data_IF_032555030478
#
_entry.id   IF_032555030478
#
_cell.length_a   1.000
_cell.length_b   1.000
_cell.length_c   1.000
_cell.angle_alpha   90.00
_cell.angle_beta   90.00
_cell.angle_gamma   90.00
#
_symmetry.space_group_name_H-M   'P 1'
#
loop_
_entity.id
_entity.type
_entity.pdbx_description
1 polymer ?
#
# COMPACT_ATOMS: atom_id res chain seq x y z
N UNK A 1 -48.50 -50.34 -46.36
CA UNK A 1 -48.48 -49.20 -47.03
C UNK A 1 -48.64 -47.69 -45.91
N UNK A 2 -48.71 -46.84 -45.61
CA UNK A 2 -47.61 -46.44 -45.56
C UNK A 2 -46.83 -45.53 -43.92
N UNK A 3 -45.70 -45.65 -43.93
CA UNK A 3 -44.84 -45.22 -41.96
C UNK A 3 -45.16 -43.56 -42.30
N UNK A 4 -45.58 -43.22 -41.19
CA UNK A 4 -44.66 -41.92 -40.89
C UNK A 4 -44.53 -41.77 -39.11
N UNK A 5 -42.96 -42.38 -39.26
CA UNK A 5 -42.58 -41.55 -37.65
C UNK A 5 -42.42 -39.96 -37.75
N UNK A 6 -41.85 -39.48 -36.70
CA UNK A 6 -41.77 -37.87 -36.13
C UNK A 6 -43.33 -37.26 -35.62
N UNK A 7 -43.08 -36.50 -34.33
CA UNK A 7 -41.93 -35.82 -33.76
C UNK A 7 -42.30 -35.46 -32.43
N UNK A 8 -41.64 -36.21 -31.67
CA UNK A 8 -41.38 -35.59 -30.21
C UNK A 8 -40.10 -34.90 -29.99
N UNK A 9 -41.19 -34.10 -30.27
CA UNK A 9 -40.40 -32.38 -30.34
C UNK A 9 -40.08 -32.46 -28.47
N UNK A 10 -38.78 -32.91 -28.03
CA UNK A 10 -38.45 -32.55 -26.80
C UNK A 10 -38.21 -31.57 -26.61
N UNK A 11 -39.13 -30.64 -26.25
CA UNK A 11 -39.04 -29.20 -25.92
C UNK A 11 -37.35 -29.25 -24.69
N UNK A 12 -36.70 -29.15 -25.07
CA UNK A 12 -35.89 -29.07 -23.98
C UNK A 12 -36.03 -27.23 -24.28
N UNK A 13 -37.25 -27.74 -22.81
CA UNK A 13 -36.33 -26.21 -22.27
C UNK A 13 -34.85 -25.96 -21.53
N UNK A 14 -34.07 -26.36 -22.78
CA UNK A 14 -32.96 -25.45 -21.84
C UNK A 14 -33.50 -24.11 -20.91
N UNK A 15 -33.85 -25.04 -19.74
CA UNK A 15 -33.44 -23.65 -19.02
C UNK A 15 -32.50 -22.77 -18.96
N UNK A 16 -32.94 -21.43 -19.68
CA UNK A 16 -31.74 -20.28 -19.90
C UNK A 16 -31.49 -19.98 -18.64
N UNK A 17 -30.31 -20.45 -17.37
CA UNK A 17 -30.18 -19.91 -16.54
C UNK A 17 -29.79 -18.74 -16.32
N UNK A 18 -30.23 -17.55 -16.44
CA UNK A 18 -29.62 -16.45 -16.42
C UNK A 18 -28.55 -16.37 -15.49
N UNK A 19 -27.81 -16.76 -15.58
CA UNK A 19 -26.09 -16.57 -15.04
C UNK A 19 -26.36 -15.42 -14.00
N UNK A 20 -27.00 -15.89 -13.05
CA UNK A 20 -26.74 -14.56 -12.48
C UNK A 20 -25.07 -14.22 -12.18
N UNK A 21 -25.03 -12.73 -12.72
CA UNK A 21 -23.31 -12.23 -12.36
C UNK A 21 -23.13 -11.70 -11.44
N UNK A 22 -21.70 -11.57 -10.94
CA UNK A 22 -20.84 -11.79 -10.01
C UNK A 22 -20.05 -10.06 -10.19
N UNK A 23 -20.38 -9.55 -9.15
CA UNK A 23 -19.78 -8.70 -8.70
C UNK A 23 -18.22 -8.87 -7.78
N UNK A 24 -17.32 -7.74 -8.28
CA UNK A 24 -16.35 -8.01 -7.44
C UNK A 24 -16.18 -6.43 -7.04
N UNK A 25 -15.96 -6.60 -5.50
CA UNK A 25 -15.02 -5.33 -4.71
C UNK A 25 -13.84 -5.28 -3.79
N UNK A 26 -13.04 -4.59 -4.52
CA UNK A 26 -11.67 -4.49 -3.46
C UNK A 26 -11.31 -3.59 -2.43
N UNK A 27 -10.78 -4.42 -1.02
CA UNK A 27 -10.52 -3.59 -0.27
C UNK A 27 -8.88 -3.60 -0.02
N UNK A 28 -8.21 -3.03 0.08
CA UNK A 28 -6.39 -2.41 0.00
C UNK A 28 -5.91 -1.36 1.11
N UNK A 29 -4.19 -1.69 1.20
CA UNK A 29 -3.82 -1.11 2.61
C UNK A 29 -3.06 -0.54 1.27
N UNK A 30 -2.17 0.69 2.07
CA UNK A 30 -1.47 1.34 1.03
C UNK A 30 -0.34 0.94 1.69
N UNK A 31 0.82 1.62 0.62
CA UNK A 31 2.41 0.87 1.37
C UNK A 31 2.36 2.62 2.61
N UNK A 32 3.46 1.97 3.48
CA UNK A 32 3.51 2.34 4.77
C UNK A 32 4.75 3.08 4.62
N UNK A 33 5.21 3.37 3.73
CA UNK A 33 6.88 3.99 3.50
C UNK A 33 7.47 4.00 2.51
N UNK A 34 7.42 5.27 1.68
CA UNK A 34 7.94 5.68 0.41
C UNK A 34 9.00 4.18 0.05
N UNK A 35 8.93 4.41 -1.10
CA UNK A 35 9.69 3.22 -1.92
C UNK A 35 9.61 1.31 -1.75
N UNK A 36 8.23 1.41 -0.59
CA UNK A 36 8.22 -0.25 -0.28
C UNK A 36 7.51 -0.94 -0.56
N UNK A 37 7.44 -1.79 -0.46
CA UNK A 37 6.11 -2.73 -1.14
C UNK A 37 5.79 -3.58 0.38
N UNK A 38 5.01 -2.65 0.98
CA UNK A 38 4.11 -2.92 2.33
C UNK A 38 2.36 -2.86 1.62
N UNK A 39 2.08 -3.05 0.85
CA UNK A 39 0.72 -2.71 0.35
C UNK A 39 0.09 -4.13 0.53
N UNK A 40 -1.32 -4.17 0.03
CA UNK A 40 -1.98 -5.68 0.12
C UNK A 40 -3.37 -5.17 -0.59
N UNK A 41 -4.03 -6.05 -1.01
CA UNK A 41 -5.05 -5.70 -2.23
C UNK A 41 -5.75 -7.12 -1.14
N UNK A 42 -7.16 -7.16 -1.13
CA UNK A 42 -8.31 -8.32 -0.97
C UNK A 42 -9.57 -7.89 -2.06
N UNK A 43 -9.86 -9.00 -2.55
CA UNK A 43 -10.91 -9.47 -2.86
C UNK A 43 -12.18 -9.80 -2.76
N UNK A 44 -13.68 -9.46 -2.74
CA UNK A 44 -14.91 -9.81 -2.03
C UNK A 44 -15.85 -10.16 -3.67
N UNK A 45 -16.21 -11.36 -3.72
CA UNK A 45 -16.87 -11.44 -4.21
C UNK A 45 -18.14 -11.42 -4.46
N UNK A 46 -19.41 -11.33 -4.89
CA UNK A 46 -20.76 -11.33 -4.31
C UNK A 46 -21.62 -11.62 -5.59
N UNK A 47 -22.44 -12.72 -5.71
CA UNK A 47 -23.32 -13.52 -6.64
C UNK A 47 -22.46 -14.07 -7.48
N UNK A 48 -22.87 -15.06 -8.45
CA UNK A 48 -22.45 -16.19 -9.03
C UNK A 48 -21.95 -18.14 -8.69
N UNK A 49 -20.79 -18.49 -8.88
CA UNK A 49 -21.01 -19.86 -8.75
C UNK A 49 -19.60 -20.56 -8.61
N UNK A 50 -19.24 -20.48 -7.46
CA UNK A 50 -18.02 -21.24 -6.82
C UNK A 50 -17.34 -22.12 -7.77
N UNK A 51 -16.29 -22.52 -7.70
CA UNK A 51 -15.19 -21.98 -7.27
C UNK A 51 -15.01 -20.82 -7.83
N UNK A 52 -14.40 -19.36 -7.55
CA UNK A 52 -13.97 -18.42 -8.39
C UNK A 52 -12.22 -18.54 -8.36
N UNK A 53 -11.50 -17.78 -9.57
CA UNK A 53 -10.37 -18.00 -10.24
C UNK A 53 -10.08 -16.79 -10.40
N UNK A 54 -8.63 -16.42 -9.62
CA UNK A 54 -8.06 -14.82 -9.66
C UNK A 54 -6.93 -14.36 -10.60
N UNK A 55 -7.30 -13.31 -11.46
CA UNK A 55 -6.00 -13.19 -12.39
C UNK A 55 -5.81 -11.71 -11.65
N UNK A 56 -4.57 -11.15 -11.27
CA UNK A 56 -3.99 -9.95 -10.30
C UNK A 56 -2.85 -9.33 -11.57
N UNK A 57 -3.54 -8.20 -12.57
CA UNK A 57 -2.44 -7.97 -13.13
C UNK A 57 -1.82 -6.30 -12.53
N UNK A 58 -0.90 -6.70 -12.57
CA UNK A 58 0.65 -7.22 -13.50
C UNK A 58 1.14 -8.08 -12.88
N UNK A 59 1.13 -8.90 -11.69
CA UNK A 59 1.74 -9.63 -10.90
C UNK A 59 1.12 -11.23 -11.70
N UNK A 60 0.04 -11.49 -12.32
CA UNK A 60 0.02 -12.86 -12.33
C UNK A 60 -0.48 -13.77 -11.10
N UNK A 61 -1.07 -12.82 -9.98
CA UNK A 61 -1.39 -13.78 -8.74
C UNK A 61 -2.39 -14.33 -8.48
N UNK A 62 -3.41 -15.48 -8.22
CA UNK A 62 -4.23 -16.51 -8.06
C UNK A 62 -4.87 -16.42 -6.92
N UNK A 63 -4.60 -15.57 -6.33
CA UNK A 63 -5.25 -15.69 -5.08
C UNK A 63 -6.30 -14.21 -4.64
N UNK A 64 -7.23 -14.56 -3.57
CA UNK A 64 -7.95 -13.36 -3.58
C UNK A 64 -7.56 -12.15 -2.97
N UNK A 65 -6.61 -12.65 -1.89
CA UNK A 65 -5.60 -11.58 -1.63
C UNK A 65 -3.88 -12.03 -1.90
N UNK A 66 -3.81 -10.46 -2.34
CA UNK A 66 -2.61 -10.05 -3.08
C UNK A 66 -1.84 -9.09 -1.65
N UNK A 67 -0.53 -9.52 -1.38
CA UNK A 67 0.41 -8.99 -0.23
C UNK A 67 1.66 -8.36 -1.16
N UNK A 68 2.76 -7.81 -0.54
CA UNK A 68 3.75 -7.19 -1.02
C UNK A 68 3.58 -6.08 -2.36
N UNK A 69 2.37 -5.24 -2.19
CA UNK A 69 2.60 -4.11 -3.08
C UNK A 69 3.01 -3.44 -3.25
N UNK A 70 3.71 -2.29 -3.90
CA UNK A 70 4.25 -1.66 -4.31
C UNK A 70 3.18 -0.17 -4.55
N UNK A 71 3.90 0.97 -5.06
CA UNK A 71 3.12 1.83 -5.50
C UNK A 71 2.67 1.63 -6.74
N UNK A 72 1.31 1.85 -7.20
CA UNK A 72 0.82 1.07 -8.32
C UNK A 72 -1.12 1.03 -8.78
N UNK A 73 -1.36 0.63 -10.30
CA UNK A 73 -2.31 0.26 -10.24
C UNK A 73 -2.45 -1.03 -10.14
N UNK A 74 -3.19 -1.85 -9.81
CA UNK A 74 -3.56 -2.84 -9.84
C UNK A 74 -4.97 -3.47 -10.49
N UNK A 75 -5.18 -4.48 -11.53
CA UNK A 75 -6.20 -5.20 -11.95
C UNK A 75 -6.51 -6.45 -11.61
N UNK A 76 -8.11 -6.67 -11.67
CA UNK A 76 -8.09 -7.55 -10.86
C UNK A 76 -9.48 -8.46 -12.03
N UNK A 77 -9.12 -9.94 -13.17
CA UNK A 77 -10.14 -10.26 -13.35
C UNK A 77 -10.84 -11.44 -12.08
N UNK A 78 -12.04 -11.65 -12.01
CA UNK A 78 -12.20 -13.05 -11.02
C UNK A 78 -12.96 -13.69 -12.22
N UNK A 79 -13.20 -15.04 -12.67
CA UNK A 79 -13.96 -15.93 -13.34
C UNK A 79 -14.87 -16.97 -12.35
N UNK A 80 -16.31 -17.09 -12.88
CA UNK A 80 -17.32 -17.93 -12.20
C UNK A 80 -16.96 -19.29 -12.81
N UNK A 81 -16.84 -20.08 -12.40
CA UNK A 81 -17.61 -21.57 -12.68
C UNK A 81 -19.02 -21.94 -14.14
N UNK A 82 -19.75 -21.18 -13.59
CA UNK A 82 -20.95 -21.00 -14.48
C UNK A 82 -20.51 -20.23 -15.79
N UNK A 83 -20.54 -20.74 -16.98
CA UNK A 83 -19.88 -20.27 -17.82
C UNK A 83 -18.94 -19.09 -18.58
N UNK A 84 -18.07 -19.48 -17.70
CA UNK A 84 -16.72 -17.99 -17.64
C UNK A 84 -17.14 -16.78 -17.83
N UNK A 85 -18.06 -16.63 -16.98
CA UNK A 85 -18.61 -15.27 -16.73
C UNK A 85 -17.15 -14.27 -15.93
N UNK A 86 -17.02 -12.98 -16.46
CA UNK A 86 -15.88 -12.41 -15.91
C UNK A 86 -16.41 -11.20 -15.06
N UNK A 87 -15.60 -10.60 -13.94
CA UNK A 87 -15.74 -9.59 -12.88
C UNK A 87 -14.80 -8.92 -13.04
N UNK A 88 -14.58 -7.99 -13.19
CA UNK A 88 -13.23 -7.33 -13.14
C UNK A 88 -13.26 -5.51 -12.02
N UNK A 89 -12.15 -5.56 -11.22
CA UNK A 89 -12.41 -4.48 -10.67
C UNK A 89 -10.48 -3.65 -10.43
N UNK A 90 -10.30 -2.34 -10.39
CA UNK A 90 -9.41 -2.07 -10.28
C UNK A 90 -8.98 -1.34 -8.84
N UNK A 91 -7.57 -1.23 -8.38
CA UNK A 91 -7.41 -0.30 -7.21
C UNK A 91 -6.20 -0.35 -7.34
N UNK A 92 -5.99 1.19 -6.60
CA UNK A 92 -4.86 1.76 -6.84
C UNK A 92 -3.96 1.89 -5.37
N UNK A 93 -3.02 1.35 -5.19
CA UNK A 93 -2.14 1.56 -4.52
C UNK A 93 -1.17 2.57 -3.95
N UNK A 94 -1.58 3.60 -3.09
CA UNK A 94 -0.76 5.07 -2.61
C UNK A 94 0.81 4.49 -1.29
N UNK A 95 1.52 5.65 -1.85
CA UNK A 95 2.72 5.59 -0.72
C UNK A 95 2.52 7.10 -0.72
N UNK A 96 2.85 7.21 0.85
CA UNK A 96 3.52 8.81 1.32
C UNK A 96 4.79 9.04 0.46
N UNK A 97 5.11 10.70 0.98
CA UNK A 97 5.77 11.58 0.16
C UNK A 97 7.20 10.62 1.37
N UNK A 98 8.46 10.89 0.01
CA UNK A 98 9.81 10.75 1.17
C UNK A 98 10.00 11.42 2.26
N UNK A 99 9.92 10.65 3.29
CA UNK A 99 10.24 11.61 4.82
C UNK A 99 11.95 11.68 4.47
N UNK A 100 12.17 13.13 4.77
CA UNK A 100 13.00 14.48 4.73
C UNK A 100 13.53 14.84 5.66
N UNK A 101 14.60 15.01 6.24
CA UNK A 101 15.05 15.76 7.69
C UNK A 101 16.05 16.61 6.88
N UNK A 102 16.11 17.96 8.15
CA UNK A 102 17.38 18.34 8.00
C UNK A 102 17.43 19.30 9.06
N UNK A 103 18.45 19.54 9.13
CA UNK A 103 19.33 20.55 10.37
C UNK A 103 19.09 21.98 9.76
N UNK A 104 18.72 22.87 10.92
CA UNK A 104 19.59 24.53 10.96
C UNK A 104 19.98 24.40 11.84
N UNK A 105 20.60 25.63 12.11
CA UNK A 105 21.57 26.36 13.53
C UNK A 105 23.29 25.57 13.45
N UNK A 106 23.29 24.92 12.52
CA UNK A 106 24.76 24.43 12.56
C UNK A 106 25.51 25.48 12.05
N UNK A 107 27.09 24.75 12.10
CA UNK A 107 28.29 25.09 11.26
C UNK A 107 28.79 27.11 11.85
N UNK A 108 28.66 26.58 13.02
CA UNK A 108 28.62 28.06 13.53
C UNK A 108 30.18 27.67 14.60
N UNK A 109 31.01 28.51 14.74
CA UNK A 109 32.27 28.48 15.54
C UNK A 109 31.38 28.71 17.08
N UNK A 110 31.12 28.34 18.11
CA UNK A 110 30.71 28.32 18.73
C UNK A 110 31.79 28.85 20.52
N UNK A 111 31.86 29.92 21.40
CA UNK A 111 33.22 30.11 22.04
C UNK A 111 32.54 29.43 23.42
N UNK A 112 33.88 28.92 24.05
CA UNK A 112 33.88 28.40 25.16
C UNK A 112 32.78 27.99 26.16
N UNK A 113 31.64 27.56 26.49
CA UNK A 113 30.63 27.52 27.50
C UNK A 113 28.99 27.76 26.91
N UNK A 114 29.26 28.12 25.78
CA UNK A 114 27.98 28.88 24.62
C UNK A 114 27.01 27.81 24.21
N UNK A 115 25.93 27.51 24.22
CA UNK A 115 25.00 26.69 23.45
C UNK A 115 24.65 27.60 22.19
N UNK A 116 24.11 26.21 20.99
CA UNK A 116 23.47 26.70 19.78
C UNK A 116 21.87 26.19 19.62
N UNK A 117 20.95 26.39 19.66
CA UNK A 117 19.85 25.42 19.38
C UNK A 117 20.02 25.23 18.00
N UNK A 118 20.26 24.08 17.97
CA UNK A 118 19.99 22.62 16.29
C UNK A 118 18.63 22.54 16.07
N UNK A 119 17.97 22.96 15.11
CA UNK A 119 16.30 22.37 14.64
C UNK A 119 16.30 21.68 13.46
N UNK A 120 15.35 20.76 13.79
CA UNK A 120 15.24 20.07 12.57
C UNK A 120 14.02 19.99 12.19
N UNK A 121 13.93 20.42 10.84
CA UNK A 121 12.78 20.69 9.60
C UNK A 121 12.66 19.25 9.17
N UNK A 122 11.45 18.75 9.28
CA UNK A 122 11.20 17.83 8.76
C UNK A 122 9.76 17.55 7.83
N UNK A 123 9.99 17.44 6.66
CA UNK A 123 9.03 16.67 5.66
C UNK A 123 8.73 15.40 4.84
N UNK A 124 7.61 15.35 4.62
CA UNK A 124 7.04 13.87 3.97
C UNK A 124 6.64 13.20 4.45
N UNK A 125 7.09 11.57 4.48
CA UNK A 125 6.40 10.66 5.35
C UNK A 125 4.85 11.11 5.77
N UNK A 126 4.72 10.12 6.86
CA UNK A 126 3.27 10.22 7.20
C UNK A 126 3.33 11.38 8.79
N UNK A 127 2.27 12.42 8.81
CA UNK A 127 2.79 13.11 9.95
C UNK A 127 2.46 12.74 10.81
N UNK A 128 3.06 13.15 12.26
CA UNK A 128 3.75 13.15 13.44
C UNK A 128 4.82 12.46 13.59
N UNK A 129 5.65 13.52 13.78
CA UNK A 129 7.15 12.77 13.99
C UNK A 129 8.25 12.80 15.17
N UNK A 130 8.47 11.66 15.76
CA UNK A 130 9.37 11.55 16.60
C UNK A 130 10.99 11.84 16.18
N UNK A 131 12.06 11.97 17.47
CA UNK A 131 13.28 12.79 17.08
C UNK A 131 13.86 11.99 17.80
N UNK A 132 15.23 11.40 17.91
CA UNK A 132 16.12 11.32 18.26
C UNK A 132 17.82 11.35 18.24
N UNK A 133 18.03 12.60 18.67
CA UNK A 133 19.31 12.88 18.32
C UNK A 133 20.60 12.01 19.30
N UNK A 134 21.89 12.58 18.78
CA UNK A 134 22.80 11.84 18.84
C UNK A 134 24.13 12.63 18.97
N UNK A 135 25.01 12.92 19.67
CA UNK A 135 24.97 12.91 21.22
C UNK A 135 23.99 13.50 21.79
N UNK A 136 22.88 12.75 22.80
CA UNK A 136 22.58 13.38 23.84
C UNK A 136 20.49 12.82 24.11
N UNK A 137 20.57 12.28 23.03
CA UNK A 137 18.91 11.14 23.28
C UNK A 137 17.94 12.09 23.38
N UNK A 138 17.89 13.33 23.02
CA UNK A 138 16.65 14.40 23.16
C UNK A 138 15.49 14.01 22.12
N UNK A 139 14.35 14.04 22.72
CA UNK A 139 13.56 13.53 21.27
C UNK A 139 12.54 14.64 21.12
N UNK A 140 13.05 16.05 20.90
CA UNK A 140 12.46 16.73 20.76
C UNK A 140 12.74 17.70 19.45
N UNK A 141 12.19 18.42 19.14
CA UNK A 141 12.63 19.39 17.31
C UNK A 141 13.68 20.01 17.22
N UNK A 142 13.84 20.60 18.60
CA UNK A 142 14.94 21.61 19.07
C UNK A 142 15.59 21.20 19.89
N UNK A 143 16.75 21.07 19.69
CA UNK A 143 18.29 20.50 20.55
C UNK A 143 19.14 21.55 20.73
N UNK A 144 19.41 21.44 22.21
CA UNK A 144 20.74 22.75 22.70
C UNK A 144 22.12 21.93 22.41
N UNK A 145 22.64 22.41 21.41
CA UNK A 145 23.95 21.86 21.47
C UNK A 145 24.99 22.21 21.65
N UNK A 146 25.91 21.98 22.55
CA UNK A 146 26.86 22.76 23.55
C UNK A 146 27.73 21.66 23.40
N UNK A 147 28.66 22.36 21.99
CA UNK A 147 30.12 21.19 21.80
C UNK A 147 31.13 21.54 22.71
N UNK A 148 31.61 20.71 22.65
CA UNK A 148 33.26 20.61 23.14
C UNK A 148 34.39 21.28 22.28
N UNK A 149 35.65 21.41 23.06
CA UNK A 149 36.74 21.55 22.29
C UNK A 149 37.16 20.81 21.16
N UNK A 150 37.17 21.14 19.84
CA UNK A 150 37.78 20.30 19.08
C UNK A 150 36.63 19.77 17.86
N UNK A 151 35.61 20.52 18.01
CA UNK A 151 34.22 20.54 17.33
C UNK A 151 33.31 18.88 17.59
N UNK A 152 31.94 18.83 17.66
CA UNK A 152 31.38 17.49 17.95
C UNK A 152 30.21 17.91 16.18
N UNK A 153 29.91 16.73 16.03
CA UNK A 153 28.95 15.99 15.15
C UNK A 153 27.85 16.07 15.69
N UNK A 154 26.50 16.23 15.55
CA UNK A 154 25.03 16.56 15.75
C UNK A 154 23.95 15.51 14.54
N UNK A 155 23.87 13.90 15.39
CA UNK A 155 23.06 13.78 13.83
C UNK A 155 21.31 13.31 14.70
N UNK A 156 20.18 13.40 14.14
CA UNK A 156 19.25 13.09 14.32
C UNK A 156 18.73 12.11 13.60
N UNK A 157 17.95 11.26 13.90
CA UNK A 157 16.97 10.17 13.59
C UNK A 157 15.45 10.85 13.42
N UNK A 158 14.98 11.08 12.45
CA UNK A 158 13.12 11.66 12.58
C UNK A 158 12.64 10.03 11.88
N UNK A 159 11.61 9.70 12.82
CA UNK A 159 10.86 9.15 12.93
C UNK A 159 9.14 9.36 12.49
N UNK A 160 8.54 8.79 11.26
CA UNK A 160 7.19 9.40 11.34
C UNK A 160 6.37 8.26 11.86
N UNK A 161 4.51 8.59 11.94
CA UNK A 161 3.92 7.90 12.30
C UNK A 161 3.83 6.02 12.02
N UNK A 162 4.26 6.08 10.57
CA UNK A 162 4.08 4.51 10.18
C UNK A 162 5.63 3.89 10.33
N UNK A 163 6.70 4.74 11.49
CA UNK A 163 7.64 4.28 11.46
C UNK A 163 9.06 3.92 10.85
N UNK A 164 8.52 5.07 9.84
CA UNK A 164 9.68 5.37 8.39
C UNK A 164 10.58 6.27 9.00
N UNK A 165 12.22 6.23 8.95
CA UNK A 165 12.75 7.05 9.33
C UNK A 165 13.93 7.71 8.14
N UNK A 166 14.34 9.16 8.76
CA UNK A 166 15.23 9.66 7.70
C UNK A 166 16.74 10.37 8.92
N UNK A 167 17.52 10.38 8.44
CA UNK A 167 18.79 10.87 9.64
C UNK A 167 19.66 12.24 8.82
#
# INVERSE_FOLDING_TARGET
MKKIYSLFLALFISTCVFAAGHTVSITSVNVQCYGTASGSATASVSGGVGPFTYDWSPMGATTATVTGLSTGTYSLVVTDNSDMSTATANVTITEPPLLAASITGGGVTICSGACTPLTVNATGGTPAYTYSWTPGGAMVPTYSACPIAGGQTYTVVVTDMNGCTAT
#
